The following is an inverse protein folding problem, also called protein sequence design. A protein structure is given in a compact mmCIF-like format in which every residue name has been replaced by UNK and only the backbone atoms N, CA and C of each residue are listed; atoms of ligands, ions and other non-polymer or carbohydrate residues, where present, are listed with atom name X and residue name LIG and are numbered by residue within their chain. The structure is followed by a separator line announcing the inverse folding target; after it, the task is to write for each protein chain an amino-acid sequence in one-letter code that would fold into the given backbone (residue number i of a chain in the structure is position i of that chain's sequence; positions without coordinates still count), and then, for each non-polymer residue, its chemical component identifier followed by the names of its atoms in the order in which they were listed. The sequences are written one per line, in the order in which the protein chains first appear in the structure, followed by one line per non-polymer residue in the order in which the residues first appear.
data_IF_528130776023
#
_entry.id   IF_528130776023
#
_cell.length_a   1.000
_cell.length_b   1.000
_cell.length_c   1.000
_cell.angle_alpha   90.00
_cell.angle_beta   90.00
_cell.angle_gamma   90.00
#
_symmetry.space_group_name_H-M   'P 1'
#
loop_
_entity.id
_entity.type
_entity.pdbx_description
1 polymer ?
#
# COMPACT_ATOMS: atom_id res chain seq x y z
N UNK A 1 6.92 -9.34 -77.04
CA UNK A 1 5.62 -8.98 -76.34
C UNK A 1 5.19 -10.22 -75.81
N UNK A 2 5.07 -10.73 -74.70
CA UNK A 2 3.81 -9.82 -73.64
C UNK A 2 4.23 -10.34 -72.44
N UNK A 3 4.59 -9.02 -71.87
CA UNK A 3 4.64 -8.93 -70.00
C UNK A 3 3.53 -9.68 -69.07
N UNK A 4 3.24 -10.59 -68.23
CA UNK A 4 2.44 -11.13 -67.67
C UNK A 4 2.71 -10.84 -65.69
N UNK A 5 2.69 -9.91 -65.67
CA UNK A 5 2.67 -8.83 -63.81
C UNK A 5 2.61 -10.29 -62.88
N UNK A 6 3.12 -10.43 -62.12
CA UNK A 6 2.45 -10.69 -60.71
C UNK A 6 2.78 -10.36 -59.52
N UNK A 7 1.29 -9.39 -59.55
CA UNK A 7 1.60 -8.13 -58.59
C UNK A 7 0.85 -8.62 -57.42
N UNK A 8 2.15 -9.15 -56.18
CA UNK A 8 1.92 -9.53 -54.81
C UNK A 8 0.93 -8.18 -53.99
N UNK A 9 0.00 -8.36 -53.57
CA UNK A 9 -0.63 -7.93 -52.78
C UNK A 9 -0.35 -7.84 -51.16
N UNK A 10 0.18 -7.11 -50.74
CA UNK A 10 1.46 -7.63 -49.09
C UNK A 10 0.83 -5.91 -48.61
N UNK A 11 -0.33 -5.44 -48.33
CA UNK A 11 -0.40 -3.62 -47.71
C UNK A 11 -1.17 -3.96 -46.64
N UNK A 12 -1.32 -5.26 -46.04
CA UNK A 12 -1.89 -5.29 -44.74
C UNK A 12 -1.39 -4.94 -43.56
N UNK A 13 -0.48 -5.35 -43.20
CA UNK A 13 0.48 -5.51 -41.99
C UNK A 13 1.46 -4.33 -41.48
N UNK A 14 0.98 -3.08 -41.96
CA UNK A 14 2.10 -1.87 -41.25
C UNK A 14 1.33 -1.24 -40.61
N UNK A 15 -0.12 -1.51 -40.64
CA UNK A 15 -0.93 -0.57 -39.67
C UNK A 15 -0.95 -1.19 -37.92
N UNK A 16 -0.99 -2.23 -37.88
CA UNK A 16 -1.11 -3.04 -36.82
C UNK A 16 -0.16 -2.72 -35.79
N UNK A 17 1.26 -2.54 -36.25
CA UNK A 17 2.40 -2.56 -35.84
C UNK A 17 2.61 -1.29 -35.10
N UNK A 18 2.56 0.11 -35.68
CA UNK A 18 2.52 1.23 -35.27
C UNK A 18 1.30 1.71 -34.51
N UNK A 19 0.10 1.17 -34.44
CA UNK A 19 -1.00 1.31 -33.11
C UNK A 19 -0.04 0.34 -32.06
N UNK A 20 0.03 -0.61 -32.28
CA UNK A 20 0.84 -1.14 -30.79
C UNK A 20 1.99 -0.60 -30.11
N UNK A 21 2.95 0.62 -30.35
CA UNK A 21 3.76 0.80 -30.63
C UNK A 21 3.09 2.36 -29.69
N UNK A 22 2.16 3.25 -30.17
CA UNK A 22 1.79 3.99 -29.72
C UNK A 22 0.58 3.49 -28.05
N UNK A 23 -0.12 2.61 -28.64
CA UNK A 23 -0.85 1.88 -27.04
C UNK A 23 -0.13 1.63 -25.95
N UNK A 24 1.23 1.18 -26.35
CA UNK A 24 2.44 0.92 -25.70
C UNK A 24 3.08 1.92 -24.60
N UNK A 25 3.01 2.93 -25.61
CA UNK A 25 3.68 5.01 -25.19
C UNK A 25 2.44 5.14 -24.05
N UNK A 26 1.43 5.09 -24.17
CA UNK A 26 0.33 5.62 -23.59
C UNK A 26 0.48 4.82 -22.18
N UNK A 27 0.28 3.48 -22.32
CA UNK A 27 -0.20 2.59 -21.09
C UNK A 27 1.37 2.79 -19.91
N UNK A 28 2.30 2.62 -20.53
CA UNK A 28 3.82 3.41 -19.75
C UNK A 28 3.37 4.40 -19.38
N UNK A 29 3.01 5.62 -20.21
CA UNK A 29 2.78 6.84 -19.04
C UNK A 29 2.06 6.52 -18.06
N UNK A 30 0.47 6.26 -18.47
CA UNK A 30 0.12 6.09 -17.68
C UNK A 30 0.01 5.28 -16.55
N UNK A 31 0.98 4.31 -16.68
CA UNK A 31 1.48 3.75 -15.13
C UNK A 31 2.99 4.26 -14.75
N UNK A 32 3.43 5.18 -14.98
CA UNK A 32 4.82 6.10 -14.57
C UNK A 32 3.93 7.48 -13.39
N UNK A 33 2.93 8.16 -14.31
CA UNK A 33 1.51 8.73 -13.25
C UNK A 33 1.44 8.20 -12.64
N UNK A 34 0.80 7.08 -12.43
CA UNK A 34 -0.15 6.03 -11.36
C UNK A 34 0.85 5.84 -10.24
N UNK A 35 2.36 5.30 -10.62
CA UNK A 35 3.13 5.23 -10.01
C UNK A 35 4.03 6.56 -8.89
N UNK A 36 3.71 8.21 -9.65
CA UNK A 36 3.97 8.86 -8.98
C UNK A 36 2.87 9.63 -7.98
N UNK A 37 1.29 9.42 -8.48
CA UNK A 37 0.23 9.70 -7.99
C UNK A 37 0.63 8.91 -6.45
N UNK A 38 0.86 7.52 -6.10
CA UNK A 38 0.97 6.56 -5.42
C UNK A 38 2.30 7.37 -4.61
N UNK A 39 3.38 7.81 -5.02
CA UNK A 39 4.39 8.43 -3.99
C UNK A 39 3.58 9.43 -3.22
N UNK A 40 3.24 10.46 -4.15
CA UNK A 40 2.69 11.65 -3.41
C UNK A 40 1.26 11.45 -2.58
N UNK A 41 0.18 10.77 -2.68
CA UNK A 41 -0.06 10.26 -1.45
C UNK A 41 0.62 9.59 -0.25
N UNK A 42 1.61 8.55 -0.43
CA UNK A 42 2.02 8.35 1.07
C UNK A 42 2.92 9.17 1.19
N UNK A 43 3.65 10.57 0.67
CA UNK A 43 4.22 11.90 1.35
C UNK A 43 2.91 12.73 2.22
N UNK A 44 2.02 12.72 1.42
CA UNK A 44 0.74 13.37 1.71
C UNK A 44 0.02 12.64 3.19
N UNK A 45 -0.14 11.69 3.22
CA UNK A 45 -0.65 11.17 4.36
C UNK A 45 0.68 11.16 5.48
N UNK A 46 1.87 10.93 5.23
CA UNK A 46 3.22 11.51 6.08
C UNK A 46 2.60 12.93 7.00
N UNK A 47 2.86 13.69 5.54
CA UNK A 47 2.28 15.06 6.43
C UNK A 47 1.17 15.66 7.43
N UNK A 48 -0.06 14.46 6.62
CA UNK A 48 -1.24 14.66 7.26
C UNK A 48 -1.29 14.06 9.03
N UNK A 49 -0.23 13.06 8.60
CA UNK A 49 0.05 12.03 10.19
C UNK A 49 0.83 13.07 11.25
N UNK A 50 1.69 13.77 10.86
CA UNK A 50 2.77 14.82 11.39
C UNK A 50 2.00 16.05 12.20
N UNK A 51 0.60 16.49 11.16
CA UNK A 51 0.12 17.32 11.55
C UNK A 51 -0.93 17.41 12.55
N UNK A 52 -1.65 16.33 12.61
CA UNK A 52 -2.15 15.73 13.78
C UNK A 52 -1.77 15.85 15.04
N UNK A 53 -0.24 14.76 14.51
CA UNK A 53 0.08 14.88 16.21
C UNK A 53 0.62 16.60 16.54
N UNK A 54 0.89 16.81 16.10
CA UNK A 54 1.17 18.62 16.67
C UNK A 54 -0.13 18.96 17.09
N UNK A 55 -1.27 18.64 16.41
CA UNK A 55 -2.57 19.46 16.95
C UNK A 55 -2.64 18.63 18.46
N UNK A 56 -3.00 17.65 18.18
CA UNK A 56 -2.79 16.76 19.55
C UNK A 56 -1.84 16.47 20.65
N UNK A 57 -0.77 17.29 20.46
CA UNK A 57 0.37 17.45 21.34
C UNK A 57 0.24 19.20 21.71
N UNK A 58 -0.82 19.98 21.39
CA UNK A 58 -1.23 21.29 21.63
C UNK A 58 -2.21 20.94 22.49
N UNK A 59 -3.45 20.51 22.15
CA UNK A 59 -4.54 20.14 22.96
C UNK A 59 -3.77 19.59 23.98
N UNK A 60 -2.56 18.78 24.33
CA UNK A 60 -2.30 17.65 25.85
C UNK A 60 -1.80 19.52 26.29
N UNK A 61 -1.25 20.20 25.81
CA UNK A 61 -0.94 21.15 26.59
C UNK A 61 -1.31 22.65 27.15
N UNK A 62 -2.82 23.30 26.30
CA UNK A 62 -3.16 23.50 26.21
C UNK A 62 -4.63 24.04 26.34
N UNK A 63 -5.16 22.33 26.43
CA UNK A 63 -6.88 21.76 27.08
C UNK A 63 -7.33 21.36 25.59
N UNK A 64 -8.14 20.67 25.78
CA UNK A 64 -9.00 20.35 24.19
C UNK A 64 -9.97 21.41 23.57
N UNK A 65 -10.05 22.05 24.35
CA UNK A 65 -11.24 23.24 24.52
C UNK A 65 -10.68 24.40 23.54
N UNK A 66 -9.06 24.29 23.11
CA UNK A 66 -8.35 25.29 22.05
C UNK A 66 -9.23 25.15 20.75
N UNK A 67 -9.51 23.52 20.26
CA UNK A 67 -9.61 22.96 19.03
C UNK A 67 -11.75 22.96 18.92
N UNK A 68 -11.61 23.40 17.77
CA UNK A 68 -12.82 23.11 17.60
C UNK A 68 -13.33 21.85 17.16
N UNK A 69 -14.78 21.80 17.12
CA UNK A 69 -15.46 20.43 16.88
C UNK A 69 -14.91 19.42 15.62
N UNK A 70 -15.07 20.19 14.40
CA UNK A 70 -14.11 19.66 13.47
C UNK A 70 -12.89 19.39 13.29
N UNK A 71 -11.99 20.03 13.99
CA UNK A 71 -10.82 19.76 14.18
C UNK A 71 -10.71 18.39 15.38
N UNK A 72 -11.25 18.35 16.15
CA UNK A 72 -11.43 17.02 17.66
C UNK A 72 -11.51 15.69 16.67
N UNK A 73 -12.69 15.81 15.94
CA UNK A 73 -12.92 14.49 15.02
C UNK A 73 -11.69 13.99 13.77
N UNK A 74 -10.98 15.45 13.34
CA UNK A 74 -10.04 15.15 12.21
C UNK A 74 -9.23 14.38 13.07
N UNK A 75 -8.39 14.92 14.09
CA UNK A 75 -7.65 14.41 15.51
C UNK A 75 -7.72 13.09 15.85
N UNK A 76 -9.07 12.60 15.31
CA UNK A 76 -9.91 11.50 16.30
C UNK A 76 -10.02 11.43 17.29
N UNK A 77 -9.82 12.84 18.29
CA UNK A 77 -9.90 12.91 19.94
C UNK A 77 -11.73 13.35 20.08
N UNK A 78 -12.63 13.45 18.83
CA UNK A 78 -13.45 13.36 19.30
C UNK A 78 -14.85 12.31 18.81
N UNK A 79 -14.22 11.29 19.56
CA UNK A 79 -14.53 9.73 19.62
C UNK A 79 -16.15 9.92 20.49
N UNK A 80 -17.62 10.91 20.77
CA UNK A 80 -18.34 10.76 20.44
C UNK A 80 -19.05 9.59 19.82
N UNK A 81 -18.61 8.30 20.47
CA UNK A 81 -19.11 7.00 19.87
C UNK A 81 -18.89 6.61 19.02
N UNK A 82 -18.61 7.30 17.98
CA UNK A 82 -18.20 6.56 16.36
C UNK A 82 -16.67 6.07 16.59
N UNK A 83 -16.37 4.40 16.83
CA UNK A 83 -15.26 3.86 17.01
C UNK A 83 -14.68 3.61 15.73
N UNK A 84 -13.43 3.51 15.20
CA UNK A 84 -12.93 3.51 14.22
C UNK A 84 -13.60 2.09 13.69
N UNK A 85 -13.36 2.49 12.13
CA UNK A 85 -14.52 0.92 11.54
C UNK A 85 -13.32 -0.04 11.42
N UNK A 86 -13.61 -1.26 11.42
CA UNK A 86 -12.68 -2.39 11.34
C UNK A 86 -11.21 -2.16 10.65
N UNK A 87 -11.13 -1.63 9.63
CA UNK A 87 -10.50 -1.24 7.88
C UNK A 87 -9.88 -0.18 8.80
N UNK A 88 -10.49 0.80 9.27
CA UNK A 88 -9.68 2.06 9.37
C UNK A 88 -8.78 1.97 10.18
N UNK A 89 -9.51 1.06 11.63
CA UNK A 89 -8.01 0.26 12.84
C UNK A 89 -7.08 -0.30 11.94
N UNK A 90 -6.82 -1.28 11.77
CA UNK A 90 -6.67 -2.26 10.17
C UNK A 90 -5.20 -1.17 9.42
N UNK A 91 -5.69 -0.38 9.21
CA UNK A 91 -4.56 1.13 8.21
C UNK A 91 -3.43 1.59 9.15
N UNK A 92 -4.53 2.52 10.44
CA UNK A 92 -3.70 2.69 11.22
C UNK A 92 -2.41 2.12 11.80
N UNK A 93 -2.47 0.86 12.24
CA UNK A 93 -1.92 -0.14 12.63
C UNK A 93 -0.89 -0.33 11.75
N UNK A 94 -1.07 -0.88 10.52
CA UNK A 94 0.06 -1.10 9.73
C UNK A 94 0.87 0.32 8.96
N UNK A 95 0.53 1.84 9.40
CA UNK A 95 1.10 2.57 9.09
C UNK A 95 2.19 3.43 10.14
N UNK A 96 1.66 2.91 11.14
CA UNK A 96 2.19 3.21 12.66
C UNK A 96 3.40 2.28 13.04
N UNK A 97 3.58 1.19 12.06
CA UNK A 97 4.31 -0.04 12.31
C UNK A 97 5.42 0.22 11.55
N UNK A 98 6.73 0.58 12.63
CA UNK A 98 8.10 0.84 11.37
C UNK A 98 8.53 -0.67 11.18
N UNK A 99 7.70 -2.16 11.27
CA UNK A 99 7.94 -3.13 10.81
C UNK A 99 6.95 -4.13 10.24
N UNK A 100 7.24 -4.77 9.29
CA UNK A 100 6.59 -5.68 8.78
C UNK A 100 5.48 -6.41 9.57
N UNK A 101 3.89 -6.36 9.97
CA UNK A 101 3.64 -7.00 11.13
C UNK A 101 2.48 -8.00 10.21
N UNK A 102 2.81 -9.63 11.49
CA UNK A 102 1.83 -10.70 11.22
C UNK A 102 0.74 -10.14 11.63
N UNK A 103 -0.50 -10.89 11.03
CA UNK A 103 -2.13 -10.73 11.53
C UNK A 103 -2.35 -10.60 13.01
N UNK A 104 -1.56 -11.45 13.88
CA UNK A 104 -1.52 -11.48 15.37
C UNK A 104 -1.18 -10.46 15.67
N UNK A 105 -0.01 -9.87 15.38
CA UNK A 105 0.26 -8.57 15.90
C UNK A 105 -0.50 -7.52 15.94
N UNK A 106 -1.22 -7.26 14.30
CA UNK A 106 -2.18 -6.66 13.73
C UNK A 106 -3.51 -6.40 15.37
N UNK A 107 -4.07 -7.54 15.07
CA UNK A 107 -4.89 -7.99 16.14
C UNK A 107 -4.38 -7.73 17.95
N UNK A 108 -3.62 -7.64 18.32
CA UNK A 108 -2.54 -7.55 19.78
C UNK A 108 -2.59 -6.00 19.30
N UNK A 109 -2.28 -5.26 18.37
CA UNK A 109 -2.17 -3.93 18.58
C UNK A 109 -3.58 -3.27 18.39
N UNK A 110 -4.05 -3.39 17.96
CA UNK A 110 -5.75 -3.02 17.68
C UNK A 110 -6.54 -3.44 19.14
N UNK A 111 -6.15 -4.51 19.70
CA UNK A 111 -6.55 -4.82 21.34
C UNK A 111 -6.42 -3.66 22.42
N UNK A 112 -5.15 -3.48 21.72
CA UNK A 112 -4.31 -2.38 23.03
C UNK A 112 -4.75 -1.02 23.05
N UNK A 113 -4.68 -0.57 21.54
CA UNK A 113 -5.35 0.61 21.55
C UNK A 113 -6.96 1.22 21.20
N UNK A 114 -7.53 -0.14 20.60
CA UNK A 114 -8.96 0.07 20.39
C UNK A 114 -9.82 -1.30 20.64
N UNK A 115 -10.01 -1.68 21.43
CA UNK A 115 -10.31 -3.02 22.30
C UNK A 115 -11.88 -3.02 21.15
N UNK A 116 -12.99 -2.28 21.66
CA UNK A 116 -14.26 -2.10 21.62
C UNK A 116 -14.57 -2.55 19.53
N UNK A 117 -13.22 -2.45 18.72
CA UNK A 117 -13.46 -2.60 17.21
C UNK A 117 -13.35 -4.10 16.80
N UNK A 118 -12.57 -5.37 17.92
CA UNK A 118 -12.44 -6.48 17.79
C UNK A 118 -13.47 -7.17 18.15
N UNK A 119 -14.28 -6.80 19.49
CA UNK A 119 -15.92 -7.57 19.99
C UNK A 119 -16.69 -7.89 18.95
N UNK A 120 -16.42 -6.36 18.20
CA UNK A 120 -17.89 -6.36 17.08
C UNK A 120 -17.61 -8.01 16.35
N UNK A 121 -16.45 -9.04 15.97
CA UNK A 121 -15.83 -9.61 15.05
C UNK A 121 -16.21 -11.27 16.15
N UNK A 122 -16.48 -12.44 15.51
CA UNK A 122 -16.59 -13.76 15.85
C UNK A 122 -15.71 -14.07 15.89
N UNK A 123 -14.77 -13.73 14.71
CA UNK A 123 -13.27 -14.09 14.11
C UNK A 123 -12.33 -12.88 14.26
N UNK A 124 -11.33 -12.03 14.96
CA UNK A 124 -11.07 -11.07 15.17
C UNK A 124 -9.77 -11.06 13.97
N UNK A 125 -9.40 -12.74 14.38
CA UNK A 125 -7.54 -12.77 13.09
C UNK A 125 -8.31 -12.65 12.04
N UNK A 126 -9.32 -13.73 11.27
CA UNK A 126 -10.08 -13.58 10.50
C UNK A 126 -10.60 -12.62 9.79
N UNK A 127 -10.66 -11.87 10.65
CA UNK A 127 -11.50 -10.12 10.37
C UNK A 127 -10.10 -9.40 9.45
N UNK A 128 -8.95 -9.61 10.50
CA UNK A 128 -7.73 -8.72 10.06
C UNK A 128 -7.59 -9.33 9.25
N UNK A 129 -6.93 -10.69 8.85
CA UNK A 129 -6.46 -11.32 7.76
C UNK A 129 -7.18 -10.51 6.22
N UNK A 130 -8.37 -10.59 6.47
CA UNK A 130 -9.20 -10.45 5.21
C UNK A 130 -8.98 -8.75 5.41
N UNK A 131 -9.25 -7.74 5.97
CA UNK A 131 -8.90 -6.99 5.41
C UNK A 131 -7.62 -6.94 4.93
N UNK A 132 -6.08 -7.56 5.75
CA UNK A 132 -4.86 -6.96 5.25
C UNK A 132 -4.68 -7.48 3.82
N UNK A 133 -5.44 -9.01 3.17
CA UNK A 133 -5.46 -9.04 1.92
C UNK A 133 -6.13 -7.98 1.25
N UNK A 134 -7.34 -7.40 1.77
CA UNK A 134 -8.05 -6.42 0.64
C UNK A 134 -6.73 -5.25 0.84
N UNK A 135 -6.32 -4.95 1.69
CA UNK A 135 -5.18 -4.00 1.98
C UNK A 135 -4.05 -3.81 0.95
N UNK A 136 -3.36 -5.08 0.21
CA UNK A 136 -2.76 -5.46 -0.54
C UNK A 136 -3.75 -5.94 -2.03
N UNK A 137 -4.64 -5.83 -2.22
CA UNK A 137 -5.32 -5.79 -3.69
C UNK A 137 -4.95 -4.36 -3.85
N UNK A 138 -5.56 -3.61 -3.10
CA UNK A 138 -5.40 -2.00 -3.31
C UNK A 138 -4.04 -1.57 -3.29
N UNK A 139 -3.26 -1.97 -3.40
CA UNK A 139 -2.02 -1.67 -3.08
C UNK A 139 -1.19 -0.61 -1.92
N UNK A 140 -2.19 -0.64 -0.56
CA UNK A 140 -2.01 0.11 0.14
C UNK A 140 -0.96 -0.57 1.29
N UNK A 141 -0.78 -1.60 1.27
CA UNK A 141 -0.03 -2.81 1.78
C UNK A 141 0.83 -3.57 0.96
N UNK A 142 1.64 -3.88 1.29
CA UNK A 142 2.25 -5.28 0.76
C UNK A 142 2.29 -6.45 1.84
N UNK A 143 2.59 -7.68 1.11
CA UNK A 143 2.79 -9.26 1.79
C UNK A 143 4.63 -8.93 1.75
N UNK A 144 5.31 -9.53 3.04
CA UNK A 144 6.82 -9.88 3.12
C UNK A 144 6.57 -10.93 3.53
N UNK A 145 7.83 -11.33 3.77
CA UNK A 145 7.99 -13.23 4.66
C UNK A 145 9.26 -12.61 5.60
N UNK A 146 8.98 -12.93 6.83
CA UNK A 146 9.86 -12.70 8.01
C UNK A 146 11.28 -13.59 7.60
N UNK A 147 11.97 -13.46 8.64
CA UNK A 147 13.20 -14.46 8.76
C UNK A 147 12.62 -15.64 9.38
N UNK A 148 11.78 -15.48 10.21
CA UNK A 148 10.82 -16.81 10.68
C UNK A 148 10.20 -17.64 9.69
N UNK A 149 9.73 -17.28 8.69
CA UNK A 149 9.39 -18.31 7.59
C UNK A 149 7.77 -17.43 7.50
N UNK A 150 7.25 -16.81 8.24
CA UNK A 150 6.04 -16.14 8.09
C UNK A 150 5.83 -15.03 7.69
N UNK A 151 4.49 -14.91 7.04
CA UNK A 151 3.83 -14.32 6.28
C UNK A 151 3.60 -12.59 7.25
N UNK A 152 4.21 -11.86 6.64
CA UNK A 152 3.61 -10.47 7.17
C UNK A 152 2.86 -9.36 6.11
N UNK A 153 2.53 -8.40 6.88
CA UNK A 153 2.25 -7.40 6.05
C UNK A 153 3.15 -6.06 6.44
N UNK A 154 2.98 -5.39 5.39
CA UNK A 154 3.79 -3.81 5.66
C UNK A 154 2.74 -2.70 5.15
N UNK A 155 3.15 -1.93 5.43
CA UNK A 155 2.31 -0.34 5.09
C UNK A 155 3.53 0.05 3.87
N UNK A 156 2.76 0.27 2.48
CA UNK A 156 3.52 0.65 1.45
C UNK A 156 3.78 2.08 2.01
N UNK A 157 5.10 2.31 2.70
CA UNK A 157 5.74 3.44 2.33
C UNK A 157 6.72 3.98 1.66
N UNK A 158 7.23 4.90 0.41
CA UNK A 158 7.62 5.02 -0.48
C UNK A 158 9.43 4.33 -0.85
N UNK A 159 9.34 3.69 -1.81
CA UNK A 159 10.53 2.22 -2.13
C UNK A 159 11.38 2.64 -1.76
N UNK A 160 11.86 3.82 -1.31
CA UNK A 160 13.74 3.77 -0.54
C UNK A 160 14.47 3.01 0.39
N UNK A 161 13.36 2.20 1.06
CA UNK A 161 13.85 1.04 1.69
C UNK A 161 13.81 -0.30 1.46
N UNK A 162 13.77 -0.38 0.09
CA UNK A 162 13.71 -1.88 -0.61
C UNK A 162 14.61 -2.47 -1.14
N UNK A 163 16.05 -1.33 -1.14
CA UNK A 163 17.20 -1.91 -2.30
C UNK A 163 17.75 -3.10 -0.90
N UNK A 164 17.24 -3.52 0.35
CA UNK A 164 19.03 -4.04 0.65
C UNK A 164 18.33 -5.55 1.48
N UNK A 165 17.14 -6.09 0.65
CA UNK A 165 16.51 -7.27 0.96
C UNK A 165 16.44 -8.57 0.28
N UNK A 166 17.34 -8.44 -0.81
CA UNK A 166 17.55 -9.12 -2.23
C UNK A 166 18.68 -9.30 -2.81
N UNK A 167 19.78 -9.73 -1.87
CA UNK A 167 20.99 -10.37 -2.56
C UNK A 167 21.78 -11.32 -1.57
N UNK A 168 20.52 -12.77 -2.03
CA UNK A 168 21.41 -13.76 -0.83
C UNK A 168 20.72 -15.14 -1.87
N UNK A 169 21.83 -16.10 -2.81
CA UNK A 169 21.32 -16.97 -3.58
C UNK A 169 21.65 -16.96 -4.67
N UNK A 170 23.27 -16.80 -4.99
CA UNK A 170 23.24 -17.90 -6.14
C UNK A 170 24.48 -18.68 -5.33
N UNK A 171 24.42 -20.01 -5.48
CA UNK A 171 25.12 -21.08 -5.18
C UNK A 171 26.24 -21.34 -5.98
N UNK A 172 27.51 -21.24 -5.70
CA UNK A 172 28.68 -21.42 -6.44
C UNK A 172 28.74 -23.05 -6.61
N UNK A 173 28.65 -23.81 -7.98
CA UNK A 173 29.15 -24.66 -8.21
C UNK A 173 30.57 -25.37 -8.51
N UNK A 174 30.88 -25.49 -7.72
CA UNK A 174 32.70 -26.02 -8.12
C UNK A 174 32.88 -27.21 -9.00
N UNK A 175 33.61 -27.31 -9.70
CA UNK A 175 34.19 -28.31 -10.97
C UNK A 175 35.07 -28.85 -9.88
N UNK A 176 34.75 -30.27 -9.80
CA UNK A 176 35.61 -31.57 -9.50
C UNK A 176 36.83 -32.22 -10.46
N UNK A 177 38.14 -31.68 -9.80
CA UNK A 177 38.97 -32.56 -10.60
C UNK A 177 38.59 -33.89 -11.16
#
# INVERSE_FOLDING_TARGET
MESGRGGSNGSGNKNLAGNGEHVQEVVRAAHEELRQLMRQRAEVMKRIGTVKQTIVGLANLFGDEVLSEELLELVDRKSGGRQPGFTKACRMVLMEADRPLLAREVCEQIQQRIPPVLLRHKDPLASVTTVLNRLVEYGEARTVVRENGRRAWQWVSDPANDAVGSAGGRGVVLPKS
#
